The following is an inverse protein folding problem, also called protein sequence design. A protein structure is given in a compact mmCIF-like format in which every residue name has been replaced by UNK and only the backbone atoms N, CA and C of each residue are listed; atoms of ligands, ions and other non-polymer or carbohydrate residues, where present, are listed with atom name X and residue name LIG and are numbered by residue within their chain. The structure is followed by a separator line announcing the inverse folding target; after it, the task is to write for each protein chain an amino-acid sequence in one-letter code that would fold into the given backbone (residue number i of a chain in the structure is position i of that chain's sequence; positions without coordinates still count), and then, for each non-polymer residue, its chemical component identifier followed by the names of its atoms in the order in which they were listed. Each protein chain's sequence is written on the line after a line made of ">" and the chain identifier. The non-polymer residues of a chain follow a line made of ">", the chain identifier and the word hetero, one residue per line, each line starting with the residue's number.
data_IF_907821661821
#
_entry.id   IF_907821661821
#
_cell.length_a   1.000
_cell.length_b   1.000
_cell.length_c   1.000
_cell.angle_alpha   90.00
_cell.angle_beta   90.00
_cell.angle_gamma   90.00
#
_symmetry.space_group_name_H-M   'P 1'
#
loop_
_entity.id
_entity.type
_entity.pdbx_description
1 polymer ?
#
# COMPACT_ATOMS: atom_id res chain seq x y z
N UNK A 1 -16.09 -11.92 9.40
CA UNK A 1 -15.45 -11.84 7.63
C UNK A 1 -16.89 -11.73 6.95
N UNK A 2 -17.42 -12.72 7.30
CA UNK A 2 -18.90 -13.16 6.28
C UNK A 2 -19.71 -11.95 5.95
N UNK A 3 -20.30 -11.25 7.09
CA UNK A 3 -21.19 -10.24 7.41
C UNK A 3 -20.64 -9.11 6.41
N UNK A 4 -19.29 -8.52 6.20
CA UNK A 4 -18.37 -7.72 5.41
C UNK A 4 -18.57 -7.79 4.05
N UNK A 5 -18.32 -9.45 3.75
CA UNK A 5 -18.28 -9.63 2.65
C UNK A 5 -19.84 -9.70 1.94
N UNK A 6 -20.98 -9.72 2.42
CA UNK A 6 -22.30 -9.88 2.27
C UNK A 6 -22.72 -8.39 2.03
N UNK A 7 -22.07 -7.90 2.65
CA UNK A 7 -22.39 -6.00 2.99
C UNK A 7 -21.71 -5.32 1.88
N UNK A 8 -20.58 -5.70 1.54
CA UNK A 8 -19.75 -5.54 0.18
C UNK A 8 -20.45 -5.87 -0.98
N UNK A 9 -21.06 -7.00 -1.09
CA UNK A 9 -21.61 -7.83 -2.74
C UNK A 9 -23.07 -6.86 -2.87
N UNK A 10 -23.96 -6.32 -1.62
CA UNK A 10 -24.87 -5.92 -1.70
C UNK A 10 -24.66 -4.72 -2.21
N UNK A 11 -23.60 -3.63 -1.60
CA UNK A 11 -23.35 -2.68 -1.70
C UNK A 11 -22.73 -2.21 -3.40
N UNK A 12 -22.29 -3.20 -4.48
CA UNK A 12 -21.69 -3.64 -5.70
C UNK A 12 -23.10 -3.70 -6.41
N UNK A 13 -24.13 -4.44 -5.73
CA UNK A 13 -25.41 -4.78 -6.25
C UNK A 13 -26.35 -3.53 -6.85
N UNK A 14 -26.09 -3.00 -5.70
CA UNK A 14 -26.92 -1.17 -5.85
C UNK A 14 -26.24 -0.43 -6.18
N UNK A 15 -25.06 -0.88 -7.01
CA UNK A 15 -24.19 0.48 -8.06
C UNK A 15 -23.47 1.25 -7.10
N UNK A 16 -23.25 1.36 -5.75
CA UNK A 16 -22.83 2.38 -4.88
C UNK A 16 -21.14 2.70 -5.87
N UNK A 17 -20.76 1.50 -5.52
CA UNK A 17 -19.48 1.08 -6.61
C UNK A 17 -18.97 1.07 -7.19
N UNK A 18 -20.12 1.60 -8.89
CA UNK A 18 -19.44 1.62 -9.80
C UNK A 18 -18.55 3.13 -10.35
N UNK A 19 -17.48 2.97 -10.18
CA UNK A 19 -16.19 3.62 -10.81
C UNK A 19 -15.38 2.79 -11.75
N UNK A 20 -15.44 4.00 -12.91
CA UNK A 20 -14.17 3.63 -13.64
C UNK A 20 -13.57 3.48 -13.70
N UNK A 21 -12.62 3.53 -12.62
CA UNK A 21 -11.28 2.73 -12.21
C UNK A 21 -11.55 1.18 -11.33
N UNK A 22 -12.94 0.94 -10.89
CA UNK A 22 -12.92 -0.90 -10.69
C UNK A 22 -13.35 -1.53 -12.18
N UNK A 23 -13.77 -0.65 -13.09
CA UNK A 23 -14.37 -1.65 -14.49
C UNK A 23 -12.43 -1.45 -15.00
N UNK A 24 -11.77 -0.86 -14.74
CA UNK A 24 -10.53 -0.91 -15.10
C UNK A 24 -9.89 -2.13 -14.64
N UNK A 25 -9.82 -2.39 -13.45
CA UNK A 25 -9.36 -3.26 -13.15
C UNK A 25 -10.24 -5.26 -13.19
N UNK A 26 -11.39 -4.63 -13.81
CA UNK A 26 -12.07 -5.86 -14.53
C UNK A 26 -11.56 -6.97 -15.02
N UNK A 27 -10.61 -7.38 -14.93
CA UNK A 27 -10.03 -8.56 -15.82
C UNK A 27 -8.51 -8.33 -15.13
N UNK A 28 -7.85 -7.44 -14.68
CA UNK A 28 -6.88 -7.03 -13.66
C UNK A 28 -6.29 -8.76 -12.93
N UNK A 29 -5.32 -9.64 -12.95
CA UNK A 29 -4.73 -10.21 -12.03
C UNK A 29 -4.70 -10.02 -10.47
N UNK A 30 -5.37 -10.63 -9.94
CA UNK A 30 -5.85 -10.48 -8.83
C UNK A 30 -3.96 -10.42 -7.55
N UNK A 31 -3.81 -9.73 -6.81
CA UNK A 31 -2.63 -9.69 -6.04
C UNK A 31 -2.42 -11.05 -5.22
N UNK A 32 -1.44 -11.89 -5.44
CA UNK A 32 -1.03 -13.02 -4.66
C UNK A 32 -1.04 -12.66 -3.72
N UNK A 33 -0.82 -13.67 -2.91
CA UNK A 33 -0.67 -13.67 -1.04
C UNK A 33 0.60 -12.69 -0.52
N UNK A 34 1.39 -12.88 -1.10
CA UNK A 34 2.77 -12.87 -1.01
C UNK A 34 2.36 -10.85 -1.29
N UNK A 35 2.20 -10.36 -2.88
CA UNK A 35 2.15 -9.28 -3.01
C UNK A 35 1.15 -8.11 -1.85
N UNK A 36 0.13 -9.00 -1.38
CA UNK A 36 -0.53 -8.27 -0.76
C UNK A 36 -0.31 -8.19 0.56
N UNK A 37 1.14 -9.07 1.19
CA UNK A 37 1.73 -9.09 2.42
C UNK A 37 2.30 -7.34 2.42
N UNK A 38 2.99 -7.51 0.99
CA UNK A 38 4.17 -6.62 1.09
C UNK A 38 3.12 -4.99 0.40
N UNK A 39 2.01 -4.99 0.45
CA UNK A 39 1.32 -3.75 0.13
C UNK A 39 0.81 -3.50 1.47
N UNK A 40 -0.42 -4.53 2.69
CA UNK A 40 0.10 -4.03 3.41
C UNK A 40 0.85 -3.38 4.55
N UNK A 41 1.94 -4.14 4.54
CA UNK A 41 3.19 -4.00 4.87
C UNK A 41 3.80 -2.04 4.74
N UNK A 42 3.58 -1.93 3.26
CA UNK A 42 3.68 -0.45 2.47
C UNK A 42 2.44 0.27 3.28
N UNK A 43 1.37 0.07 3.53
CA UNK A 43 0.34 0.58 3.79
C UNK A 43 0.69 1.18 5.26
N UNK A 44 0.67 0.01 6.31
CA UNK A 44 0.96 0.43 7.75
C UNK A 44 2.14 1.34 7.89
N UNK A 45 3.49 1.23 7.16
CA UNK A 45 4.61 1.57 7.38
C UNK A 45 4.81 3.22 6.72
N UNK A 46 3.85 3.35 5.70
CA UNK A 46 3.87 4.57 5.65
C UNK A 46 3.04 5.27 6.07
N UNK A 47 1.71 4.78 6.91
CA UNK A 47 0.97 5.73 8.22
C UNK A 47 1.99 6.27 9.16
N UNK A 48 2.91 5.32 9.58
CA UNK A 48 3.42 5.99 10.66
C UNK A 48 4.54 6.71 10.14
N UNK A 49 5.04 7.35 8.85
CA UNK A 49 5.71 8.65 8.42
C UNK A 49 5.55 9.28 9.57
N UNK A 50 6.33 10.02 9.55
CA UNK A 50 6.22 11.75 10.16
C UNK A 50 5.94 12.60 9.10
N UNK A 51 4.98 13.17 9.71
CA UNK A 51 4.33 14.51 8.93
C UNK A 51 5.13 15.55 8.92
N UNK A 52 6.32 15.71 8.19
CA UNK A 52 7.36 17.22 7.76
C UNK A 52 6.35 17.93 6.60
N UNK A 53 7.07 18.82 6.74
CA UNK A 53 6.54 19.42 5.34
C UNK A 53 7.07 19.15 4.12
N UNK A 54 7.85 18.53 4.06
CA UNK A 54 7.97 17.17 2.90
C UNK A 54 7.50 15.45 3.53
N UNK A 55 6.91 15.03 2.38
CA UNK A 55 6.66 13.41 2.78
C UNK A 55 8.48 12.62 2.54
N UNK A 56 9.26 12.73 3.43
CA UNK A 56 10.21 12.18 3.28
C UNK A 56 10.21 10.71 3.24
N UNK A 57 11.26 10.24 2.41
CA UNK A 57 11.28 8.89 2.44
C UNK A 57 11.02 8.16 3.88
N UNK A 58 10.72 6.42 3.06
CA UNK A 58 10.40 5.68 4.80
C UNK A 58 11.38 5.11 5.18
N UNK A 59 11.78 5.77 6.81
CA UNK A 59 12.82 5.22 7.15
C UNK A 59 13.19 3.89 7.29
N UNK A 60 14.44 3.72 7.30
CA UNK A 60 14.60 2.44 7.84
C UNK A 60 14.20 1.59 9.14
N UNK A 61 14.34 2.34 10.17
CA UNK A 61 13.96 2.50 11.66
C UNK A 61 12.43 1.77 10.83
N UNK A 62 11.59 2.21 10.62
CA UNK A 62 10.09 1.67 10.43
C UNK A 62 10.03 0.18 9.79
N UNK A 63 10.55 0.36 9.24
CA UNK A 63 10.76 -0.98 8.10
C UNK A 63 11.35 -2.26 9.02
N UNK A 64 12.18 -1.59 10.09
CA UNK A 64 12.47 -2.88 11.16
C UNK A 64 11.36 -3.16 12.03
N UNK A 65 10.91 -2.46 12.55
CA UNK A 65 9.61 -2.34 14.00
C UNK A 65 8.75 -3.16 13.11
N UNK A 66 8.25 -3.01 11.96
CA UNK A 66 7.23 -3.68 11.20
C UNK A 66 8.00 -5.22 11.29
N UNK A 67 9.08 -5.45 10.79
CA UNK A 67 9.67 -6.82 10.31
C UNK A 67 9.86 -7.67 11.66
N UNK A 68 10.34 -6.92 12.89
CA UNK A 68 10.04 -7.31 14.66
C UNK A 68 8.71 -7.45 14.93
N UNK A 69 8.13 -6.79 14.62
CA UNK A 69 6.38 -7.02 14.95
C UNK A 69 5.72 -8.13 14.36
N UNK A 70 6.17 -8.63 13.36
CA UNK A 70 5.99 -9.89 12.43
C UNK A 70 6.76 -11.41 12.74
N UNK A 71 7.62 -11.19 13.55
CA UNK A 71 8.92 -12.23 13.95
C UNK A 71 9.77 -11.70 12.13
N UNK A 72 9.95 -11.56 11.66
CA UNK A 72 10.26 -11.51 10.57
C UNK A 72 12.33 -11.55 10.59
N UNK A 73 12.58 -12.43 10.42
CA UNK A 73 14.84 -12.71 10.42
C UNK A 73 15.07 -11.32 9.28
N UNK A 74 16.18 -11.42 10.28
CA UNK A 74 17.02 -10.30 9.64
C UNK A 74 16.81 -9.96 8.00
N UNK A 75 17.10 -11.43 7.06
CA UNK A 75 16.73 -11.34 5.55
C UNK A 75 16.09 -10.65 5.18
N UNK A 76 14.83 -11.42 5.79
CA UNK A 76 13.52 -11.19 5.21
C UNK A 76 13.01 -9.87 5.84
N UNK A 77 13.60 -8.77 6.65
CA UNK A 77 13.70 -7.40 6.76
C UNK A 77 14.41 -6.92 5.68
N UNK A 78 15.05 -7.08 5.68
CA UNK A 78 16.04 -6.67 4.44
C UNK A 78 15.37 -6.63 3.17
N UNK A 79 14.82 -7.98 2.56
CA UNK A 79 13.73 -8.47 1.63
C UNK A 79 12.80 -7.31 1.79
N UNK A 80 11.76 -6.95 2.72
CA UNK A 80 10.69 -6.31 2.51
C UNK A 80 11.65 -4.79 1.97
N UNK A 81 12.61 -4.62 2.73
CA UNK A 81 12.77 -3.12 2.87
C UNK A 81 13.12 -2.64 1.55
N UNK A 82 13.85 -3.41 0.90
CA UNK A 82 13.93 -3.37 -0.93
C UNK A 82 12.57 -2.82 -1.59
N UNK A 83 11.32 -3.87 -1.35
CA UNK A 83 10.36 -3.55 -1.94
C UNK A 83 9.62 -2.16 -1.19
N UNK A 84 9.36 -2.43 0.01
CA UNK A 84 9.22 -0.72 0.29
C UNK A 84 9.80 0.79 -0.12
N UNK A 85 11.01 0.27 -0.21
CA UNK A 85 11.84 1.78 -0.83
C UNK A 85 11.43 1.93 -2.46
N UNK A 86 11.26 0.88 -3.28
CA UNK A 86 11.04 0.66 -4.77
C UNK A 86 9.16 1.29 -4.90
N UNK A 87 8.31 0.93 -4.26
CA UNK A 87 6.83 1.25 -3.75
C UNK A 87 6.85 2.44 -3.49
N UNK A 88 8.03 3.33 -2.08
CA UNK A 88 7.97 4.28 -1.87
C UNK A 88 8.29 5.37 -3.05
N UNK A 89 9.46 5.01 -3.85
CA UNK A 89 9.80 5.93 -4.96
C UNK A 89 8.57 6.25 -5.96
N UNK A 90 8.15 5.39 -6.57
CA UNK A 90 6.52 5.48 -7.13
C UNK A 90 5.53 6.43 -6.66
N UNK A 91 5.67 6.49 -5.23
CA UNK A 91 4.37 7.14 -4.77
C UNK A 91 5.39 8.97 -4.41
N UNK A 92 6.50 9.14 -4.37
CA UNK A 92 7.20 10.11 -3.81
C UNK A 92 7.41 10.67 -5.61
N UNK A 93 7.41 9.91 -6.74
CA UNK A 93 7.78 10.40 -8.21
C UNK A 93 6.63 10.75 -8.41
N UNK A 94 5.39 10.27 -8.24
CA UNK A 94 3.97 10.63 -8.84
C UNK A 94 3.24 11.64 -7.86
N UNK A 95 3.85 12.12 -6.39
CA UNK A 95 3.64 13.20 -6.02
C UNK A 95 4.03 14.70 -6.02
N UNK A 96 5.87 14.34 -7.08
CA UNK A 96 6.44 15.67 -7.59
C UNK A 96 5.30 15.73 -9.33
N UNK A 97 5.18 15.16 -9.71
CA UNK A 97 4.48 15.80 -11.44
C UNK A 97 3.01 15.75 -11.26
N UNK A 98 2.65 16.19 -9.96
CA UNK A 98 1.30 16.93 -9.75
C UNK A 98 1.75 18.52 -9.04
N UNK A 99 2.99 18.76 -9.23
CA UNK A 99 2.84 20.59 -9.12
C UNK A 99 2.53 21.25 -10.00
N UNK A 100 1.42 22.13 -10.11
CA UNK A 100 1.44 23.10 -11.21
C UNK A 100 2.79 23.78 -11.28
N UNK A 101 3.35 24.20 -12.84
CA UNK A 101 4.67 25.42 -12.52
C UNK A 101 3.22 27.12 -12.50
N UNK A 102 3.57 27.55 -11.71
CA UNK A 102 3.47 28.88 -11.50
C UNK A 102 3.90 29.82 -12.87
#
# INVERSE_FOLDING_TARGET
>A
MERYENEAAAARKIGKFDHPAIEKLAGAPKLSLEHDFYLEAFRTIASDRPASMSAGRIGWSLVVKYGEFYNLTRREIEELWYIIKAMDEVVLSSSQSSSPAK
#
